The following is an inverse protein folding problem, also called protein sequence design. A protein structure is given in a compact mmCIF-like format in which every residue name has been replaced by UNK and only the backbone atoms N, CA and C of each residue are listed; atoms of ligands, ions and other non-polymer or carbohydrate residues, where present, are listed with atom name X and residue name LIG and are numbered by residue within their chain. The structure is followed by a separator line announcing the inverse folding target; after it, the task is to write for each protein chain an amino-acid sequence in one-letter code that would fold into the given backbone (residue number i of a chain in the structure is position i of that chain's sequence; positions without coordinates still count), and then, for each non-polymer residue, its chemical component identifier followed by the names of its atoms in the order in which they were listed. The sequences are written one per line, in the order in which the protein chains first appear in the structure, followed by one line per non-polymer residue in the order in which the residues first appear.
data_IF_801919227765
#
_entry.id   IF_801919227765
#
_cell.length_a   1.000
_cell.length_b   1.000
_cell.length_c   1.000
_cell.angle_alpha   90.00
_cell.angle_beta   90.00
_cell.angle_gamma   90.00
#
_symmetry.space_group_name_H-M   'P 1'
#
loop_
_entity.id
_entity.type
_entity.pdbx_description
1 polymer ?
#
# COMPACT_ATOMS: atom_id res chain seq x y z
N UNK A 1 41.83 6.55 27.39
CA UNK A 1 41.59 6.11 26.65
C UNK A 1 39.88 6.35 26.34
N UNK A 2 39.47 6.55 25.01
CA UNK A 2 38.50 6.99 24.44
C UNK A 2 37.94 5.32 24.73
N UNK A 3 36.39 5.28 24.97
CA UNK A 3 35.70 3.81 24.77
C UNK A 3 34.85 4.62 23.71
N UNK A 4 35.62 3.08 22.42
CA UNK A 4 34.63 3.68 21.74
C UNK A 4 33.34 2.42 21.58
N UNK A 5 32.27 2.86 22.29
CA UNK A 5 31.28 2.50 22.24
C UNK A 5 29.83 2.12 21.25
N UNK A 6 29.60 0.63 20.83
CA UNK A 6 28.25 0.84 20.02
C UNK A 6 27.21 0.65 21.08
N UNK A 7 26.13 1.64 20.66
CA UNK A 7 24.86 1.49 21.74
C UNK A 7 24.10 1.01 20.57
N UNK A 8 23.27 -0.48 21.00
CA UNK A 8 22.39 -1.10 19.98
C UNK A 8 21.19 -0.80 20.68
N UNK A 9 20.55 -0.37 20.21
CA UNK A 9 19.11 0.08 20.95
C UNK A 9 17.94 -0.92 20.16
N UNK A 10 17.24 -1.74 20.50
CA UNK A 10 15.88 -2.75 20.01
C UNK A 10 14.89 -2.04 20.48
N UNK A 11 14.31 -1.53 18.70
CA UNK A 11 12.72 -0.67 20.19
C UNK A 11 11.56 -1.77 19.17
N UNK A 12 11.05 -2.66 19.72
CA UNK A 12 10.35 -3.29 18.72
C UNK A 12 11.06 -4.69 17.69
N UNK A 13 11.00 -3.69 17.14
CA UNK A 13 11.36 -4.36 15.08
C UNK A 13 12.33 -3.77 14.57
N UNK A 14 12.75 -2.33 15.48
CA UNK A 14 13.32 -1.24 14.92
C UNK A 14 14.79 -1.62 15.32
N UNK A 15 15.65 -1.90 14.55
CA UNK A 15 17.35 -1.99 15.32
C UNK A 15 17.31 -0.87 15.15
N UNK A 16 18.36 0.46 16.16
CA UNK A 16 18.75 1.86 16.15
C UNK A 16 20.28 1.65 16.77
N UNK A 17 21.05 1.50 15.44
CA UNK A 17 22.21 1.53 15.71
C UNK A 17 23.22 2.80 15.34
N UNK A 18 23.50 3.23 17.04
CA UNK A 18 24.03 4.51 16.88
C UNK A 18 25.57 4.30 16.94
N UNK A 19 26.35 4.82 15.92
CA UNK A 19 27.96 4.84 16.11
C UNK A 19 27.97 5.90 16.33
N UNK A 20 29.10 6.37 17.59
CA UNK A 20 30.14 6.92 18.15
C UNK A 20 30.88 7.73 16.87
N UNK A 21 30.35 8.78 15.82
CA UNK A 21 32.13 9.30 15.11
C UNK A 21 32.46 10.17 15.88
N UNK A 22 33.97 9.43 15.70
CA UNK A 22 34.98 10.94 16.04
C UNK A 22 35.32 12.02 15.69
N UNK A 23 34.21 13.13 15.38
CA UNK A 23 34.60 14.43 15.10
C UNK A 23 35.67 15.00 15.02
N UNK A 24 36.52 14.50 15.68
CA UNK A 24 37.76 14.98 15.44
C UNK A 24 39.21 14.52 14.07
N UNK A 25 38.09 13.54 13.51
CA UNK A 25 38.74 13.30 12.18
C UNK A 25 37.68 14.37 10.95
N UNK A 26 38.50 15.36 10.04
CA UNK A 26 38.29 16.36 9.23
C UNK A 26 37.01 15.85 8.50
N UNK A 27 36.18 16.46 7.71
CA UNK A 27 35.56 16.49 6.74
C UNK A 27 36.16 15.95 5.46
N UNK A 28 36.48 15.29 5.07
CA UNK A 28 36.53 14.55 3.69
C UNK A 28 35.17 14.72 3.19
N UNK A 29 35.01 15.03 2.03
CA UNK A 29 33.68 15.10 1.22
C UNK A 29 33.52 13.80 0.48
N UNK A 30 32.17 13.32 0.72
CA UNK A 30 31.79 11.90 -0.03
C UNK A 30 32.47 11.80 -0.95
N UNK A 31 32.64 10.58 -1.63
CA UNK A 31 33.41 10.09 -2.68
C UNK A 31 32.04 10.17 -3.69
N UNK A 32 32.27 10.80 -5.07
CA UNK A 32 30.67 10.96 -5.91
C UNK A 32 30.14 9.11 -6.41
N UNK A 33 28.86 8.94 -5.87
CA UNK A 33 28.73 7.75 -5.74
C UNK A 33 28.31 7.39 -7.79
N UNK A 34 29.32 6.49 -7.76
CA UNK A 34 29.28 6.04 -9.46
C UNK A 34 27.91 4.65 -9.51
N UNK A 35 26.87 4.29 -10.42
CA UNK A 35 26.01 3.52 -10.29
C UNK A 35 26.38 2.49 -10.87
N UNK A 36 27.06 1.56 -10.26
CA UNK A 36 27.50 0.17 -10.00
C UNK A 36 27.19 -0.34 -8.84
N UNK A 37 26.41 -0.93 -8.19
CA UNK A 37 25.67 -1.52 -7.95
C UNK A 37 24.64 -1.64 -7.65
N UNK A 38 23.75 -2.36 -8.60
CA UNK A 38 22.74 -3.40 -9.06
C UNK A 38 22.55 -4.98 -8.89
N UNK A 39 23.22 -5.24 -8.34
CA UNK A 39 23.36 -6.81 -8.35
C UNK A 39 23.88 -7.07 -6.57
N UNK A 40 22.63 -6.67 -5.63
CA UNK A 40 22.49 -7.08 -4.42
C UNK A 40 21.55 -7.93 -4.51
N UNK A 41 22.16 -9.82 -3.72
CA UNK A 41 20.95 -10.57 -3.71
C UNK A 41 20.10 -10.36 -3.54
N UNK A 42 18.58 -11.15 -3.10
CA UNK A 42 17.47 -11.20 -2.69
C UNK A 42 17.51 -12.50 -2.25
N UNK A 43 17.25 -12.41 -0.69
CA UNK A 43 17.36 -13.70 0.35
C UNK A 43 16.17 -14.39 -0.42
N UNK A 44 16.52 -15.43 -0.44
CA UNK A 44 15.69 -16.56 -0.66
C UNK A 44 14.27 -17.04 0.10
N UNK A 45 13.35 -17.00 -0.21
CA UNK A 45 11.73 -17.18 0.00
C UNK A 45 11.72 -18.90 0.06
N UNK A 46 11.50 -19.74 0.93
CA UNK A 46 11.12 -20.93 0.49
C UNK A 46 9.68 -21.45 -0.15
N UNK A 47 9.80 -21.87 -1.29
CA UNK A 47 8.82 -22.55 -2.16
C UNK A 47 7.72 -23.12 -1.44
N UNK A 48 6.25 -22.56 -1.80
CA UNK A 48 5.01 -22.74 -1.74
C UNK A 48 4.76 -23.85 -2.78
N UNK A 49 5.38 -25.14 -2.21
CA UNK A 49 4.93 -26.41 -3.44
C UNK A 49 3.36 -26.16 -3.71
N UNK A 50 3.24 -26.17 -4.43
CA UNK A 50 2.11 -26.01 -5.81
C UNK A 50 2.02 -27.42 -6.25
N UNK A 51 1.61 -28.68 -5.70
CA UNK A 51 2.01 -29.54 -6.20
C UNK A 51 0.72 -30.10 -7.35
N UNK A 52 1.21 -30.52 -8.25
CA UNK A 52 -0.17 -30.89 -9.51
C UNK A 52 -0.90 -32.12 -9.05
N UNK A 53 -1.55 -32.19 -8.67
CA UNK A 53 -2.51 -33.80 -7.92
C UNK A 53 -2.84 -33.83 -9.34
N UNK A 54 -2.17 -34.24 -10.43
CA UNK A 54 -2.82 -35.49 -11.75
C UNK A 54 -2.09 -36.53 -11.97
N UNK A 55 -1.81 -37.44 -10.86
CA UNK A 55 -1.26 -38.00 -11.15
C UNK A 55 -2.29 -39.25 -11.76
N UNK A 56 -2.01 -39.86 -13.21
CA UNK A 56 -2.57 -40.92 -13.97
C UNK A 56 -2.10 -42.18 -13.04
N UNK A 57 -2.97 -42.72 -12.57
CA UNK A 57 -2.92 -44.12 -11.80
C UNK A 57 -3.00 -45.02 -13.21
N UNK A 58 -2.05 -46.39 -13.05
CA UNK A 58 -2.32 -47.34 -14.03
C UNK A 58 -4.13 -48.10 -13.85
N UNK A 59 -4.47 -48.24 -14.85
CA UNK A 59 -5.46 -48.50 -15.17
C UNK A 59 -5.74 -50.25 -14.92
N UNK A 60 -6.60 -50.21 -14.30
CA UNK A 60 -7.41 -51.40 -13.50
C UNK A 60 -8.99 -51.36 -13.93
N UNK A 61 -9.49 -52.57 -14.46
CA UNK A 61 -10.83 -52.90 -14.50
C UNK A 61 -11.50 -51.67 -15.44
N UNK A 62 -12.01 -51.32 -16.52
CA UNK A 62 -12.82 -50.90 -17.22
C UNK A 62 -13.71 -51.43 -17.58
N UNK A 63 -15.08 -52.00 -17.22
CA UNK A 63 -16.24 -52.75 -18.00
C UNK A 63 -16.21 -52.36 -19.41
N UNK A 64 -16.60 -53.79 -20.19
CA UNK A 64 -16.42 -53.97 -21.68
C UNK A 64 -17.29 -52.94 -22.26
N UNK A 65 -16.96 -51.69 -23.11
CA UNK A 65 -17.79 -50.55 -23.73
C UNK A 65 -18.14 -51.76 -24.98
N UNK A 66 -19.35 -51.43 -25.40
CA UNK A 66 -20.19 -52.36 -26.38
C UNK A 66 -19.30 -51.61 -28.04
N UNK A 67 -18.95 -52.65 -28.49
CA UNK A 67 -18.21 -51.86 -30.02
C UNK A 67 -19.24 -51.53 -30.60
N UNK A 68 -19.24 -49.74 -30.97
CA UNK A 68 -20.14 -49.28 -31.88
C UNK A 68 -20.09 -50.14 -33.32
N UNK A 69 -20.92 -50.52 -33.89
CA UNK A 69 -20.99 -50.56 -35.22
C UNK A 69 -19.78 -49.83 -36.38
N UNK A 70 -18.91 -50.47 -37.48
CA UNK A 70 -18.27 -49.84 -38.06
C UNK A 70 -19.24 -49.52 -39.35
N UNK A 71 -19.60 -47.91 -38.72
CA UNK A 71 -20.69 -46.88 -39.69
C UNK A 71 -19.50 -46.16 -40.86
N UNK A 72 -18.56 -46.59 -41.01
CA UNK A 72 -17.36 -45.49 -41.88
C UNK A 72 -18.58 -45.43 -43.08
N UNK A 73 -19.10 -46.21 -43.83
CA UNK A 73 -19.44 -45.62 -44.91
C UNK A 73 -20.70 -44.82 -45.03
N UNK A 74 -21.25 -44.92 -44.01
CA UNK A 74 -22.43 -43.84 -43.19
C UNK A 74 -21.84 -42.50 -43.22
N UNK A 75 -21.00 -42.55 -42.43
CA UNK A 75 -19.36 -41.27 -42.41
C UNK A 75 -19.23 -40.70 -43.10
N UNK A 76 -18.83 -41.44 -43.96
CA UNK A 76 -17.83 -41.03 -45.58
C UNK A 76 -19.18 -40.22 -46.18
N UNK A 77 -20.36 -41.13 -46.46
CA UNK A 77 -21.57 -40.12 -47.25
C UNK A 77 -21.94 -38.89 -46.35
N UNK A 78 -21.88 -38.63 -44.89
CA UNK A 78 -22.23 -37.56 -44.61
C UNK A 78 -21.16 -36.29 -44.37
N UNK A 79 -20.07 -36.91 -44.87
CA UNK A 79 -18.72 -36.02 -44.66
C UNK A 79 -19.10 -35.56 -46.13
N UNK A 80 -19.29 -36.31 -47.40
CA UNK A 80 -19.03 -35.45 -48.84
C UNK A 80 -20.51 -34.60 -48.92
N UNK A 81 -21.53 -34.56 -48.57
CA UNK A 81 -22.82 -33.89 -48.38
C UNK A 81 -22.15 -32.82 -47.70
N UNK A 82 -21.66 -32.75 -46.71
CA UNK A 82 -20.98 -31.77 -45.72
C UNK A 82 -20.05 -30.59 -47.00
N UNK A 83 -19.30 -31.37 -47.52
CA UNK A 83 -18.17 -30.50 -47.90
C UNK A 83 -19.37 -29.91 -49.20
N UNK A 84 -19.96 -31.10 -49.93
CA UNK A 84 -21.00 -30.15 -51.34
C UNK A 84 -21.63 -29.19 -50.73
N UNK A 85 -22.22 -28.98 -49.65
CA UNK A 85 -23.20 -28.00 -49.22
C UNK A 85 -22.15 -26.66 -48.65
N UNK A 86 -21.20 -26.79 -48.30
CA UNK A 86 -20.23 -25.96 -47.92
C UNK A 86 -19.72 -25.48 -49.02
N UNK A 87 -19.31 -25.80 -50.67
CA UNK A 87 -19.04 -25.89 -51.87
C UNK A 87 -20.40 -25.17 -52.09
N UNK A 88 -21.22 -25.00 -52.08
CA UNK A 88 -22.56 -24.76 -52.37
C UNK A 88 -22.86 -23.14 -51.82
N UNK A 89 -22.46 -23.00 -50.45
CA UNK A 89 -22.52 -21.46 -49.86
C UNK A 89 -21.67 -21.02 -49.87
N UNK A 90 -20.13 -21.51 -50.44
CA UNK A 90 -19.09 -20.71 -50.52
C UNK A 90 -19.61 -19.37 -51.47
N UNK A 91 -19.89 -19.37 -52.68
CA UNK A 91 -20.74 -17.80 -53.68
C UNK A 91 -21.08 -17.65 -53.05
N UNK A 92 -22.16 -17.54 -52.23
CA UNK A 92 -22.76 -16.75 -51.64
C UNK A 92 -22.66 -16.03 -50.19
N UNK A 93 -21.77 -16.77 -49.70
CA UNK A 93 -20.90 -16.29 -48.70
C UNK A 93 -19.84 -15.08 -49.48
N UNK A 94 -19.51 -15.15 -50.35
CA UNK A 94 -18.41 -14.33 -51.37
C UNK A 94 -19.38 -13.02 -51.40
N UNK A 95 -20.44 -12.98 -52.27
CA UNK A 95 -21.61 -12.12 -52.72
C UNK A 95 -21.81 -11.34 -51.11
N UNK A 96 -22.36 -12.34 -49.78
CA UNK A 96 -22.53 -11.20 -48.85
C UNK A 96 -21.29 -10.63 -48.25
N UNK A 97 -20.03 -11.28 -48.44
CA UNK A 97 -18.57 -10.12 -47.64
C UNK A 97 -18.52 -9.19 -49.29
N UNK A 98 -18.63 -9.36 -50.00
CA UNK A 98 -18.72 -8.01 -51.00
C UNK A 98 -19.72 -6.25 -50.89
N UNK A 99 -21.33 -7.30 -50.72
CA UNK A 99 -22.22 -6.90 -50.40
C UNK A 99 -21.91 -5.32 -49.03
N UNK A 100 -21.61 -6.40 -48.09
CA UNK A 100 -21.42 -5.93 -46.15
C UNK A 100 -19.79 -5.34 -46.79
N UNK A 101 -19.13 -5.26 -47.52
CA UNK A 101 -17.76 -4.35 -47.13
C UNK A 101 -18.64 -2.97 -47.85
N UNK A 102 -19.22 -2.81 -49.33
CA UNK A 102 -19.52 -2.05 -50.45
C UNK A 102 -20.34 -1.01 -48.95
N UNK A 103 -21.29 -1.42 -48.51
CA UNK A 103 -22.12 -0.95 -47.21
C UNK A 103 -21.06 -0.20 -46.05
N UNK A 104 -20.39 -0.88 -45.23
CA UNK A 104 -19.18 -0.27 -44.61
C UNK A 104 -18.40 0.92 -45.22
N UNK A 105 -18.10 0.97 -46.91
CA UNK A 105 -17.38 1.65 -47.21
C UNK A 105 -18.61 3.28 -47.38
N UNK A 106 -19.87 2.34 -47.76
CA UNK A 106 -21.14 3.36 -47.70
C UNK A 106 -20.90 4.49 -45.92
N UNK A 107 -21.45 3.48 -45.28
CA UNK A 107 -21.55 4.31 -44.02
C UNK A 107 -20.41 5.40 -43.90
N UNK A 108 -19.18 4.72 -43.62
CA UNK A 108 -18.01 5.44 -43.22
C UNK A 108 -18.14 6.36 -44.16
N UNK A 109 -18.45 6.63 -45.40
CA UNK A 109 -18.10 8.11 -46.43
C UNK A 109 -19.52 9.03 -45.95
N UNK A 110 -20.48 8.64 -45.63
CA UNK A 110 -21.32 9.03 -45.10
C UNK A 110 -21.15 10.09 -43.67
N UNK A 111 -20.57 8.79 -42.91
CA UNK A 111 -20.08 9.83 -41.32
C UNK A 111 -19.23 11.01 -41.51
N UNK A 112 -18.19 10.56 -42.49
CA UNK A 112 -17.01 11.54 -42.59
C UNK A 112 -17.68 12.99 -43.28
N UNK A 113 -18.68 12.74 -44.46
CA UNK A 113 -19.73 13.73 -44.54
C UNK A 113 -20.14 14.34 -43.59
N UNK A 114 -21.18 13.78 -42.67
CA UNK A 114 -21.53 14.51 -41.76
C UNK A 114 -20.16 15.00 -40.14
N UNK A 115 -19.39 14.80 -40.28
CA UNK A 115 -18.72 14.89 -39.29
C UNK A 115 -17.55 16.35 -39.86
N UNK A 116 -18.02 16.71 -41.51
CA UNK A 116 -17.20 17.53 -42.22
C UNK A 116 -18.27 18.85 -41.70
N UNK A 117 -19.51 18.43 -41.92
CA UNK A 117 -20.75 19.49 -42.20
C UNK A 117 -21.02 20.23 -40.87
N UNK A 118 -21.24 19.18 -39.58
CA UNK A 118 -21.77 19.92 -38.17
C UNK A 118 -20.38 20.15 -37.39
N UNK A 119 -20.40 20.78 -36.60
CA UNK A 119 -19.14 21.40 -35.88
C UNK A 119 -18.85 20.23 -34.50
N UNK A 120 -20.15 19.80 -33.92
CA UNK A 120 -20.48 19.25 -33.07
C UNK A 120 -21.92 18.44 -32.87
N UNK A 121 -22.61 17.53 -32.76
CA UNK A 121 -22.10 16.79 -31.29
C UNK A 121 -22.23 14.88 -32.15
N UNK A 122 -22.33 14.09 -31.31
CA UNK A 122 -21.90 12.67 -31.77
C UNK A 122 -23.94 12.06 -31.91
N UNK A 123 -24.44 12.75 -31.10
CA UNK A 123 -26.00 12.61 -31.13
C UNK A 123 -26.66 12.31 -32.23
N UNK A 124 -26.25 13.56 -33.57
CA UNK A 124 -26.63 13.34 -34.46
C UNK A 124 -26.28 11.88 -35.59
N UNK A 125 -24.97 11.37 -35.54
CA UNK A 125 -24.73 9.80 -35.84
C UNK A 125 -25.68 9.06 -35.29
N UNK A 126 -25.68 8.93 -33.66
CA UNK A 126 -26.93 7.88 -33.64
C UNK A 126 -28.34 8.49 -33.73
N UNK A 127 -28.61 9.10 -34.51
CA UNK A 127 -29.86 9.22 -34.66
C UNK A 127 -30.29 8.24 -36.59
N UNK A 128 -28.95 8.69 -37.02
CA UNK A 128 -28.63 7.94 -38.35
C UNK A 128 -28.67 6.22 -37.85
N UNK A 129 -28.43 6.08 -37.02
CA UNK A 129 -28.00 4.45 -36.90
C UNK A 129 -29.70 4.09 -35.72
N UNK A 130 -30.26 4.47 -35.40
CA UNK A 130 -31.54 4.20 -34.79
C UNK A 130 -32.41 3.45 -35.85
N UNK A 131 -32.25 3.76 -37.42
CA UNK A 131 -33.24 2.98 -38.57
C UNK A 131 -32.94 2.01 -38.82
N UNK A 132 -31.51 1.67 -38.62
CA UNK A 132 -30.70 0.12 -38.98
C UNK A 132 -30.52 -0.63 -37.84
N UNK A 133 -31.18 -2.24 -37.87
CA UNK A 133 -30.77 -3.60 -36.91
C UNK A 133 -29.43 -3.29 -36.44
N UNK A 134 -29.57 -3.54 -35.25
CA UNK A 134 -28.33 -3.39 -34.99
C UNK A 134 -27.26 -4.89 -35.18
N UNK A 135 -28.00 -5.92 -35.62
CA UNK A 135 -27.09 -6.76 -36.12
C UNK A 135 -26.77 -6.11 -37.34
N UNK A 136 -26.90 -5.38 -37.88
CA UNK A 136 -26.67 -4.79 -39.38
C UNK A 136 -25.86 -3.29 -39.58
N UNK A 137 -25.25 -2.87 -37.71
CA UNK A 137 -24.56 -1.84 -37.85
C UNK A 137 -23.10 -2.11 -38.13
N UNK A 138 -22.05 -0.99 -38.78
CA UNK A 138 -20.57 -1.43 -38.95
C UNK A 138 -20.50 -1.40 -38.04
N UNK A 139 -19.19 -1.84 -38.23
CA UNK A 139 -17.96 -2.45 -37.02
C UNK A 139 -17.86 -1.02 -36.10
N UNK A 140 -17.77 0.10 -36.81
CA UNK A 140 -17.30 1.37 -35.65
C UNK A 140 -18.44 2.00 -34.94
N UNK A 141 -20.09 1.46 -34.97
CA UNK A 141 -21.07 1.74 -34.95
C UNK A 141 -21.52 0.84 -34.07
N UNK A 142 -20.89 -0.71 -33.93
CA UNK A 142 -21.30 -1.47 -33.12
C UNK A 142 -20.48 -0.92 -31.95
N UNK A 143 -18.72 -0.47 -32.06
CA UNK A 143 -18.41 0.46 -31.07
C UNK A 143 -18.74 1.35 -30.25
N UNK A 144 -20.38 1.58 -30.85
CA UNK A 144 -20.91 2.65 -29.59
C UNK A 144 -21.37 2.31 -28.70
N UNK A 145 -21.89 1.20 -28.21
CA UNK A 145 -21.94 0.20 -27.07
C UNK A 145 -20.74 -0.27 -26.78
N UNK A 146 -19.73 -0.23 -27.15
CA UNK A 146 -18.50 -0.09 -26.96
C UNK A 146 -17.80 0.85 -26.61
N UNK A 147 -18.53 2.06 -26.42
CA UNK A 147 -17.68 3.86 -26.52
C UNK A 147 -18.26 3.89 -24.95
N UNK A 148 -19.48 3.34 -24.43
CA UNK A 148 -19.77 3.43 -23.23
C UNK A 148 -18.27 2.49 -22.64
N UNK A 149 -18.39 1.63 -22.93
CA UNK A 149 -17.15 1.03 -23.13
C UNK A 149 -15.68 1.49 -23.07
N UNK A 150 -15.28 2.08 -23.58
CA UNK A 150 -14.47 1.97 -24.41
C UNK A 150 -13.77 3.57 -23.30
N UNK A 151 -15.05 4.27 -23.10
CA UNK A 151 -14.86 5.33 -22.13
C UNK A 151 -14.50 4.67 -20.74
N UNK A 152 -14.94 3.61 -20.38
CA UNK A 152 -14.38 3.15 -18.93
C UNK A 152 -13.05 2.70 -19.10
N UNK A 153 -13.24 1.44 -20.05
CA UNK A 153 -11.84 1.02 -20.34
C UNK A 153 -10.47 1.99 -20.26
N UNK A 154 -10.86 3.26 -21.10
CA UNK A 154 -10.34 4.16 -21.44
C UNK A 154 -9.39 5.01 -20.05
N UNK A 155 -10.49 5.50 -19.05
CA UNK A 155 -10.42 5.70 -18.03
C UNK A 155 -9.55 4.59 -16.99
N UNK A 156 -9.52 3.56 -16.89
CA UNK A 156 -9.27 2.44 -16.36
C UNK A 156 -7.33 2.55 -17.00
N UNK A 157 -7.25 2.84 -18.24
CA UNK A 157 -6.43 3.20 -19.34
C UNK A 157 -5.52 3.91 -18.88
N UNK A 158 -5.87 5.51 -18.54
CA UNK A 158 -5.85 6.76 -18.09
C UNK A 158 -5.22 5.94 -16.58
N UNK A 159 -5.27 5.75 -15.71
CA UNK A 159 -5.77 5.53 -14.44
C UNK A 159 -4.47 4.50 -14.05
N UNK A 160 -4.34 3.90 -14.91
CA UNK A 160 -3.17 2.71 -14.77
C UNK A 160 -1.87 3.72 -15.36
N UNK A 161 -2.01 4.00 -16.45
CA UNK A 161 -0.75 5.13 -17.53
C UNK A 161 -0.48 5.88 -16.00
N UNK A 162 -1.27 6.78 -15.10
CA UNK A 162 -0.98 7.39 -14.09
C UNK A 162 -0.57 6.88 -13.25
N UNK A 163 -0.59 5.97 -12.57
CA UNK A 163 -0.38 5.09 -11.22
C UNK A 163 0.61 4.18 -11.61
N UNK A 164 0.93 3.79 -12.91
CA UNK A 164 1.82 2.83 -13.12
C UNK A 164 2.86 3.22 -14.66
N UNK A 165 3.25 4.50 -14.43
CA UNK A 165 4.01 4.82 -15.90
C UNK A 165 5.15 4.35 -16.45
N UNK A 166 5.26 3.48 -17.63
CA UNK A 166 5.78 2.83 -18.67
C UNK A 166 5.77 1.41 -18.14
N UNK A 167 4.90 0.85 -17.33
CA UNK A 167 4.26 -0.50 -17.64
C UNK A 167 3.01 -0.56 -18.93
N UNK A 168 2.76 -2.11 -19.21
CA UNK A 168 1.78 -2.09 -20.28
C UNK A 168 0.31 -2.02 -19.86
N UNK A 169 -0.62 -0.78 -20.37
CA UNK A 169 -1.81 -1.21 -19.55
C UNK A 169 -2.99 -2.32 -20.01
N UNK A 170 -3.45 -2.51 -19.25
CA UNK A 170 -4.13 -3.67 -18.70
C UNK A 170 -5.02 -3.88 -19.88
N UNK A 171 -4.88 -4.84 -21.05
CA UNK A 171 -5.77 -5.30 -22.28
C UNK A 171 -6.66 -6.07 -21.83
N UNK A 172 -8.21 -5.31 -22.07
CA UNK A 172 -9.02 -5.98 -22.01
C UNK A 172 -9.95 -6.59 -20.71
N UNK A 173 -11.30 -6.55 -20.44
CA UNK A 173 -11.92 -7.23 -19.42
C UNK A 173 -11.22 -7.92 -18.24
N UNK A 174 -10.84 -8.96 -18.10
CA UNK A 174 -9.67 -9.72 -17.77
C UNK A 174 -8.63 -9.36 -17.04
N UNK A 175 -7.65 -8.36 -17.68
CA UNK A 175 -6.63 -7.95 -17.06
C UNK A 175 -7.31 -6.75 -16.07
N UNK A 176 -7.82 -5.49 -16.45
CA UNK A 176 -8.30 -4.42 -16.19
C UNK A 176 -9.00 -4.80 -14.52
N UNK A 177 -9.93 -6.21 -14.70
CA UNK A 177 -10.82 -6.60 -13.45
C UNK A 177 -9.71 -7.33 -12.31
N UNK A 178 -8.21 -7.58 -12.94
CA UNK A 178 -7.09 -7.78 -12.09
C UNK A 178 -6.29 -7.00 -11.49
N UNK A 179 -6.09 -5.67 -12.56
CA UNK A 179 -5.83 -4.43 -12.39
C UNK A 179 -6.46 -3.74 -10.72
N UNK A 180 -7.94 -3.34 -11.34
CA UNK A 180 -8.65 -2.72 -10.39
C UNK A 180 -8.93 -3.55 -8.93
N UNK A 181 -9.21 -5.33 -9.07
CA UNK A 181 -8.93 -5.46 -7.56
C UNK A 181 -7.76 -5.38 -6.90
N UNK A 182 -6.82 -5.58 -7.56
CA UNK A 182 -4.86 -5.28 -7.00
C UNK A 182 -5.16 -4.17 -6.29
N UNK A 183 -5.25 -2.58 -7.06
CA UNK A 183 -5.52 -1.29 -6.86
C UNK A 183 -7.12 -1.07 -5.21
N UNK A 184 -7.62 -2.00 -5.33
CA UNK A 184 -8.51 -2.15 -3.98
C UNK A 184 -8.05 -3.07 -2.93
N UNK A 185 -7.00 -3.59 -3.36
CA UNK A 185 -6.29 -4.93 -2.25
C UNK A 185 -5.00 -3.94 -1.35
N UNK A 186 -4.21 -3.00 -2.73
CA UNK A 186 -3.00 -2.03 -2.10
C UNK A 186 -4.07 -1.03 -1.04
N UNK A 187 -4.89 -0.31 -1.64
CA UNK A 187 -5.69 0.64 -0.88
C UNK A 187 -6.35 0.12 0.20
N UNK A 188 -6.66 -1.02 0.49
CA UNK A 188 -7.21 -1.70 1.96
C UNK A 188 -6.13 -1.64 2.64
N UNK A 189 -5.01 -2.43 2.36
CA UNK A 189 -3.85 -2.68 3.24
C UNK A 189 -3.17 -1.38 3.69
N UNK A 190 -3.19 0.12 2.61
CA UNK A 190 -2.28 1.15 2.85
C UNK A 190 -3.49 1.59 4.37
N UNK A 191 -5.00 1.49 3.96
CA UNK A 191 -5.61 2.24 5.19
C UNK A 191 -5.51 1.03 6.51
N UNK A 192 -5.35 0.39 6.34
CA UNK A 192 -5.05 -0.86 7.57
C UNK A 192 -4.03 -0.38 8.41
N UNK A 193 -2.75 -0.34 7.35
CA UNK A 193 -1.40 -0.02 8.04
C UNK A 193 -1.43 1.82 8.60
N UNK A 194 -2.04 2.54 8.01
CA UNK A 194 -2.37 3.95 8.43
C UNK A 194 -2.81 4.15 9.48
N UNK A 195 -4.36 2.94 9.79
CA UNK A 195 -4.88 3.34 10.56
C UNK A 195 -4.37 2.25 12.01
N UNK A 196 -3.72 1.78 12.04
CA UNK A 196 -2.72 1.20 13.23
C UNK A 196 -1.59 2.05 13.22
N UNK A 197 -0.77 3.21 12.58
CA UNK A 197 0.20 3.75 13.10
C UNK A 197 -0.50 5.25 13.93
N UNK A 198 -1.98 5.24 13.61
CA UNK A 198 -2.73 5.94 14.39
C UNK A 198 -3.31 5.52 15.99
N UNK A 199 -3.40 4.30 15.72
CA UNK A 199 -3.50 3.23 17.00
C UNK A 199 -1.86 3.13 18.12
N UNK A 200 -1.10 2.47 17.17
CA UNK A 200 0.27 3.15 17.87
C UNK A 200 0.55 4.51 18.33
N UNK A 201 0.37 5.70 18.06
CA UNK A 201 0.26 7.01 17.89
C UNK A 201 -0.56 7.05 19.47
N UNK A 202 -1.77 6.70 19.55
CA UNK A 202 -2.17 6.88 20.20
C UNK A 202 -2.23 6.05 22.00
N UNK A 203 -1.91 4.37 21.77
CA UNK A 203 -1.52 3.98 22.64
C UNK A 203 0.06 4.40 23.59
N UNK A 204 1.69 5.65 22.35
CA UNK A 204 2.66 5.99 23.11
C UNK A 204 2.04 7.53 23.80
N UNK A 205 0.76 8.14 23.53
CA UNK A 205 0.41 8.71 24.27
C UNK A 205 -0.44 8.32 25.51
N UNK A 206 -0.53 7.52 25.99
CA UNK A 206 -1.24 6.68 27.13
C UNK A 206 -0.76 6.21 27.80
N UNK A 207 0.85 5.85 26.97
CA UNK A 207 2.00 4.72 27.81
C UNK A 207 2.76 6.51 28.42
N UNK A 208 2.56 7.09 27.87
CA UNK A 208 3.73 8.33 28.40
C UNK A 208 2.69 9.27 29.07
N UNK A 209 1.32 9.28 29.35
CA UNK A 209 0.38 10.14 30.00
C UNK A 209 0.78 11.62 29.33
N UNK A 210 0.98 11.72 27.95
CA UNK A 210 1.35 12.58 27.25
C UNK A 210 -0.16 13.06 26.46
N UNK A 211 -0.78 13.91 26.38
CA UNK A 211 -2.06 13.93 25.55
C UNK A 211 -1.59 15.25 24.69
N UNK A 212 -1.81 15.30 23.29
CA UNK A 212 -1.78 16.70 22.61
C UNK A 212 -3.43 16.92 22.13
N UNK A 213 -3.13 18.50 22.07
CA UNK A 213 -4.75 18.91 21.15
C UNK A 213 -4.60 18.73 19.58
N UNK A 214 -5.59 17.80 19.36
CA UNK A 214 -5.42 17.31 17.86
C UNK A 214 -5.92 18.74 16.91
N UNK A 215 -5.30 19.14 16.20
CA UNK A 215 -5.85 19.56 15.31
C UNK A 215 -7.01 18.81 15.11
N UNK A 216 -8.31 19.67 14.52
CA UNK A 216 -9.26 19.08 13.32
C UNK A 216 -9.09 18.28 12.55
N UNK A 217 -9.20 17.23 12.58
CA UNK A 217 -8.56 15.82 11.58
C UNK A 217 -9.74 14.66 11.69
N UNK A 218 -10.63 15.26 10.50
CA UNK A 218 -11.53 14.58 10.17
C UNK A 218 -11.24 12.49 10.29
N UNK A 219 -10.12 12.61 9.60
CA UNK A 219 -9.71 10.61 9.78
C UNK A 219 -9.44 10.16 11.29
N UNK A 220 -8.83 11.55 11.84
CA UNK A 220 -8.55 10.67 13.60
C UNK A 220 -10.58 10.52 14.02
N UNK A 221 -11.24 10.62 13.72
CA UNK A 221 -12.71 10.31 14.55
C UNK A 221 -13.08 8.73 13.34
N UNK A 222 -12.11 8.21 12.39
CA UNK A 222 -12.36 6.74 11.79
C UNK A 222 -11.65 5.88 12.22
N UNK A 223 -12.42 4.55 12.93
CA UNK A 223 -11.91 3.74 12.97
C UNK A 223 -11.81 2.47 12.24
N UNK A 224 -12.48 2.47 11.74
CA UNK A 224 -12.09 0.99 10.84
C UNK A 224 -11.37 1.85 9.65
N UNK A 225 -10.60 0.86 8.18
CA UNK A 225 -10.52 0.92 7.21
C UNK A 225 -11.28 1.45 5.96
N UNK A 226 -12.31 0.75 6.32
CA UNK A 226 -13.53 0.61 5.44
C UNK A 226 -14.38 2.09 5.43
N UNK A 227 -14.20 2.89 7.01
CA UNK A 227 -14.48 4.23 7.13
C UNK A 227 -13.54 5.29 6.35
N UNK A 228 -12.42 4.87 6.41
CA UNK A 228 -11.48 5.71 5.98
C UNK A 228 -11.21 5.49 4.15
N UNK A 229 -11.55 4.44 4.08
CA UNK A 229 -11.57 4.18 2.51
C UNK A 229 -12.79 5.10 1.92
N UNK A 230 -13.91 4.53 2.54
CA UNK A 230 -15.02 5.59 2.31
C UNK A 230 -15.38 6.76 2.20
N UNK A 231 -14.27 7.53 2.85
CA UNK A 231 -13.98 9.55 3.27
C UNK A 231 -12.77 8.95 1.98
N UNK A 232 -11.60 8.86 2.17
CA UNK A 232 -10.72 9.15 1.21
C UNK A 232 -11.41 8.71 -0.32
N UNK A 233 -11.84 7.77 -0.89
CA UNK A 233 -12.62 7.53 -2.13
C UNK A 233 -13.86 7.99 -2.35
N UNK A 234 -14.61 9.14 -1.35
CA UNK A 234 -16.02 9.60 -1.73
C UNK A 234 -15.86 10.93 -3.13
N UNK A 235 -15.82 10.03 -4.64
CA UNK A 235 -15.69 11.12 -5.56
C UNK A 235 -16.50 12.21 -5.57
N UNK A 236 -17.55 12.65 -4.80
CA UNK A 236 -18.61 13.70 -4.44
C UNK A 236 -17.80 14.34 -3.49
N UNK A 237 -17.15 14.65 -2.89
CA UNK A 237 -16.32 15.23 -1.76
C UNK A 237 -14.75 15.35 -2.20
N UNK A 238 -14.20 15.75 -3.42
CA UNK A 238 -12.88 15.08 -3.79
C UNK A 238 -12.12 16.66 -3.25
N UNK A 239 -12.16 17.43 -2.94
CA UNK A 239 -11.69 18.56 -2.46
C UNK A 239 -10.57 17.98 -0.95
N UNK A 240 -11.05 18.26 0.45
CA UNK A 240 -10.52 18.13 1.04
C UNK A 240 -9.52 16.79 1.78
N UNK A 241 -10.15 15.72 1.89
CA UNK A 241 -10.07 14.71 2.31
C UNK A 241 -8.26 14.20 1.55
N UNK A 242 -8.24 14.97 0.75
CA UNK A 242 -6.15 14.76 -0.13
C UNK A 242 -5.30 15.27 0.70
N UNK A 243 -6.07 16.45 1.17
CA UNK A 243 -5.28 17.92 2.06
C UNK A 243 -5.24 17.27 3.76
N UNK A 244 -6.32 16.48 3.94
CA UNK A 244 -6.02 16.35 5.55
C UNK A 244 -5.49 14.65 5.77
N UNK A 245 -5.09 13.85 4.77
CA UNK A 245 -4.62 12.36 4.32
C UNK A 245 -3.09 13.31 5.01
N UNK A 246 -2.42 14.22 4.02
CA UNK A 246 -1.21 14.63 3.57
C UNK A 246 -0.98 15.31 4.97
N UNK A 247 -1.75 15.67 5.69
CA UNK A 247 -1.83 16.77 6.87
C UNK A 247 -1.82 15.33 7.98
N UNK A 248 -2.27 14.77 8.16
CA UNK A 248 -2.35 13.90 8.88
C UNK A 248 -1.29 12.87 9.06
N UNK A 249 -1.23 12.45 8.07
CA UNK A 249 0.65 11.34 7.57
C UNK A 249 1.62 12.58 8.12
N UNK A 250 1.99 13.58 7.71
CA UNK A 250 2.81 14.30 8.23
C UNK A 250 3.15 14.55 9.55
N UNK A 251 2.04 14.82 10.23
CA UNK A 251 1.39 14.29 11.68
C UNK A 251 2.13 13.28 12.08
N UNK A 252 1.88 12.03 11.77
CA UNK A 252 2.37 10.71 11.92
C UNK A 252 3.57 10.51 12.34
N UNK A 253 4.28 11.27 11.28
CA UNK A 253 5.66 11.33 10.94
C UNK A 253 6.74 12.41 12.22
N UNK A 254 6.06 13.52 11.93
CA UNK A 254 5.92 14.13 12.98
C UNK A 254 6.21 13.89 14.53
N UNK A 255 5.09 12.57 15.03
CA UNK A 255 5.11 11.98 16.54
C UNK A 255 5.64 11.07 16.53
N UNK A 256 6.26 10.44 15.38
CA UNK A 256 7.27 9.63 15.34
C UNK A 256 8.93 9.65 15.50
N UNK A 257 9.14 10.74 14.72
CA UNK A 257 10.34 11.56 15.04
C UNK A 257 10.74 12.18 16.69
N UNK A 258 9.54 13.08 17.01
CA UNK A 258 9.49 13.31 18.19
C UNK A 258 9.79 12.28 19.56
N UNK A 259 9.01 11.59 18.89
CA UNK A 259 9.26 9.86 20.14
C UNK A 259 10.21 9.42 20.09
N UNK A 260 10.94 9.22 18.58
CA UNK A 260 12.33 8.60 18.76
C UNK A 260 13.56 9.60 19.27
N UNK A 261 13.22 10.63 19.23
CA UNK A 261 14.03 11.45 19.71
C UNK A 261 14.37 11.79 20.83
N UNK A 262 13.05 11.51 21.51
CA UNK A 262 12.56 11.87 22.79
C UNK A 262 12.93 10.20 24.26
N UNK A 263 13.05 9.04 23.06
CA UNK A 263 13.20 8.13 24.07
C UNK A 263 14.97 7.67 24.21
N UNK A 264 15.83 8.65 23.51
CA UNK A 264 17.24 8.58 23.26
C UNK A 264 17.66 9.64 24.20
N UNK A 265 16.66 11.05 24.17
CA UNK A 265 17.03 12.45 25.53
C UNK A 265 16.96 11.71 26.27
N UNK A 266 15.36 11.12 26.78
CA UNK A 266 15.16 10.39 28.32
C UNK A 266 16.16 9.26 28.64
N UNK A 267 16.53 8.54 28.01
CA UNK A 267 18.04 7.67 28.02
C UNK A 267 19.03 8.46 28.38
N UNK A 268 19.57 9.26 27.85
CA UNK A 268 20.17 9.86 27.96
C UNK A 268 20.33 10.55 29.19
N UNK A 269 19.53 11.33 29.60
CA UNK A 269 18.68 11.81 30.93
C UNK A 269 19.14 10.65 32.05
N UNK A 270 18.46 9.88 31.97
CA UNK A 270 18.37 8.73 33.00
C UNK A 270 19.74 7.73 32.97
N UNK A 271 20.36 8.01 31.76
CA UNK A 271 22.46 7.39 32.18
C UNK A 271 22.74 8.27 33.04
N UNK A 272 22.65 10.11 32.63
CA UNK A 272 22.98 10.82 33.20
C UNK A 272 23.39 10.79 34.96
N UNK A 273 21.54 10.58 35.33
CA UNK A 273 21.28 10.62 37.18
C UNK A 273 22.19 9.12 37.40
N UNK A 274 22.72 8.33 36.76
CA UNK A 274 23.41 7.30 36.98
C UNK A 274 25.01 7.45 36.87
N UNK A 275 25.36 8.83 36.51
CA UNK A 275 26.51 9.33 36.87
C UNK A 275 27.42 9.50 38.35
N UNK A 276 28.60 9.09 38.37
CA UNK A 276 28.77 9.38 39.74
C UNK A 276 28.57 10.69 40.60
N UNK A 277 28.94 12.06 39.91
CA UNK A 277 29.19 12.98 39.88
C UNK A 277 27.32 13.13 40.58
N UNK A 278 26.72 12.93 39.95
CA UNK A 278 25.27 13.25 39.81
C UNK A 278 24.81 12.85 40.95
N UNK A 279 25.14 11.43 41.87
CA UNK A 279 24.91 10.40 42.81
C UNK A 279 25.57 11.65 44.21
N UNK A 280 26.95 11.62 44.05
CA UNK A 280 27.38 12.30 44.58
C UNK A 280 26.71 13.56 45.32
N UNK A 281 25.98 14.82 44.16
CA UNK A 281 25.45 15.56 44.40
C UNK A 281 23.93 15.54 45.19
N UNK A 282 23.48 14.16 45.01
CA UNK A 282 21.63 13.98 45.39
C UNK A 282 22.22 13.31 47.13
N UNK A 283 23.71 12.65 47.27
CA UNK A 283 23.45 12.24 48.40
C UNK A 283 24.04 13.21 49.55
N UNK A 284 23.12 13.33 50.72
CA UNK A 284 23.56 14.28 51.85
C UNK A 284 24.43 13.55 52.59
N UNK A 285 25.21 14.17 53.52
CA UNK A 285 26.48 14.07 54.39
C UNK A 285 26.04 13.57 55.74
N UNK A 286 24.70 13.14 56.19
CA UNK A 286 24.27 12.98 56.86
C UNK A 286 24.29 11.39 57.71
N UNK A 287 24.52 10.33 56.40
CA UNK A 287 24.68 8.99 57.07
C UNK A 287 25.83 8.32 57.75
N UNK A 288 25.95 7.35 58.38
CA UNK A 288 27.07 6.92 59.12
C UNK A 288 28.26 6.60 58.30
N UNK A 289 28.57 6.09 56.64
CA UNK A 289 29.91 6.35 55.97
C UNK A 289 28.98 6.95 54.59
N UNK A 290 29.51 7.99 53.42
CA UNK A 290 29.02 8.52 52.13
C UNK A 290 28.56 7.55 51.11
N UNK A 291 29.99 6.76 51.50
CA UNK A 291 29.83 5.83 50.41
C UNK A 291 28.74 4.15 50.18
N UNK A 292 28.32 4.18 51.75
CA UNK A 292 27.29 2.87 51.63
C UNK A 292 25.86 4.26 51.39
N UNK A 293 26.09 5.05 51.33
CA UNK A 293 24.58 6.17 51.26
C UNK A 293 24.53 5.90 49.90
N UNK A 294 25.98 5.92 48.78
CA UNK A 294 26.44 6.62 47.67
C UNK A 294 25.96 5.01 46.73
N UNK A 295 26.38 3.87 47.38
CA UNK A 295 25.86 2.61 46.75
C UNK A 295 24.23 1.72 46.94
N UNK A 296 23.73 2.48 47.95
CA UNK A 296 22.27 2.16 47.97
C UNK A 296 21.16 3.47 46.89
N UNK A 297 21.79 4.57 47.12
CA UNK A 297 21.33 5.20 45.85
C UNK A 297 21.33 5.03 44.39
N UNK A 298 22.87 4.52 44.57
CA UNK A 298 22.55 3.52 42.80
C UNK A 298 22.00 2.39 42.76
N UNK A 299 21.67 1.67 43.89
CA UNK A 299 20.78 0.73 43.84
C UNK A 299 19.78 0.68 43.45
N UNK A 300 19.42 1.50 44.00
CA UNK A 300 17.99 2.01 43.79
C UNK A 300 17.38 2.42 42.96
N UNK A 301 18.09 3.47 42.12
CA UNK A 301 18.43 4.64 40.88
C UNK A 301 18.18 2.88 39.77
N UNK A 302 18.80 2.42 39.75
CA UNK A 302 19.28 1.02 39.04
C UNK A 302 18.16 -0.10 39.01
N UNK A 303 17.46 0.16 40.34
CA UNK A 303 16.30 -0.49 40.42
C UNK A 303 14.94 -0.24 39.78
N UNK A 304 14.88 1.14 40.07
CA UNK A 304 13.59 1.65 39.59
C UNK A 304 13.79 1.67 37.64
N UNK A 305 15.18 1.78 37.36
CA UNK A 305 15.14 1.94 35.58
C UNK A 305 14.99 0.25 35.05
N UNK A 306 16.07 -1.14 35.88
CA UNK A 306 15.56 -1.79 34.93
C UNK A 306 14.26 -2.91 35.12
N UNK A 307 13.87 -2.46 36.39
CA UNK A 307 12.68 -3.14 36.87
C UNK A 307 12.51 -4.65 37.07
N UNK A 308 11.52 -5.14 37.20
CA UNK A 308 11.41 -6.94 37.38
C UNK A 308 10.62 -7.34 35.98
N UNK A 309 9.98 -6.33 35.06
CA UNK A 309 8.95 -6.72 33.72
C UNK A 309 9.80 -6.15 32.71
N UNK A 310 9.88 -6.83 31.60
CA UNK A 310 10.34 -6.37 30.67
C UNK A 310 9.62 -5.58 29.29
N UNK A 311 8.48 -5.66 30.03
CA UNK A 311 7.05 -5.04 28.61
C UNK A 311 6.68 -3.78 28.76
N UNK A 312 6.73 -3.21 29.75
CA UNK A 312 6.76 -1.74 30.81
C UNK A 312 7.78 -0.69 30.65
N UNK A 313 7.28 0.56 30.29
CA UNK A 313 8.16 1.42 30.51
C UNK A 313 8.45 1.69 32.04
N UNK A 314 9.80 1.31 32.45
CA UNK A 314 9.69 1.86 34.05
C UNK A 314 9.29 3.24 34.50
N UNK A 315 9.58 3.41 35.88
CA UNK A 315 8.80 4.58 36.22
C UNK A 315 9.60 6.15 36.02
N UNK A 316 11.18 5.67 36.18
CA UNK A 316 11.99 6.57 36.29
C UNK A 316 12.27 7.00 34.62
N UNK A 317 12.02 6.09 33.78
CA UNK A 317 12.62 6.10 32.41
C UNK A 317 11.41 6.89 31.88
N UNK A 318 10.11 6.50 32.38
CA UNK A 318 8.46 7.02 31.24
C UNK A 318 8.58 8.48 31.83
N UNK A 319 9.07 8.99 33.10
CA UNK A 319 9.37 9.71 33.57
C UNK A 319 10.21 10.98 32.57
N UNK A 320 11.57 10.66 32.86
CA UNK A 320 12.37 11.14 31.90
C UNK A 320 11.94 11.53 30.38
N UNK A 321 11.71 10.15 29.62
CA UNK A 321 10.98 10.19 28.35
C UNK A 321 9.62 11.20 28.05
N UNK A 322 8.72 11.28 28.71
CA UNK A 322 7.64 12.10 28.89
C UNK A 322 8.00 13.38 28.55
N UNK A 323 8.90 14.19 30.05
CA UNK A 323 9.52 15.23 29.42
C UNK A 323 10.27 15.51 28.56
N UNK A 324 10.90 14.83 27.63
CA UNK A 324 12.01 14.85 26.98
C UNK A 324 10.64 14.76 25.10
N UNK A 325 9.33 14.20 25.24
CA UNK A 325 8.88 14.04 24.25
C UNK A 325 8.02 15.74 24.04
N UNK A 326 7.41 15.73 25.17
CA UNK A 326 6.48 17.38 25.17
C UNK A 326 7.76 18.20 24.74
N UNK A 327 9.24 18.40 25.36
CA UNK A 327 10.35 18.96 24.71
C UNK A 327 10.29 18.50 23.17
N UNK A 328 9.91 17.84 22.71
CA UNK A 328 10.13 18.21 21.35
C UNK A 328 9.06 18.10 20.34
N UNK A 329 7.36 17.72 21.29
CA UNK A 329 6.17 18.37 20.42
C UNK A 329 6.25 19.90 20.06
N UNK A 330 6.97 20.24 21.30
CA UNK A 330 7.36 21.80 21.76
C UNK A 330 7.80 22.78 20.74
N UNK A 331 9.38 21.98 20.50
CA UNK A 331 9.78 22.45 19.18
C UNK A 331 9.34 22.15 17.79
N UNK A 332 8.52 21.42 17.37
CA UNK A 332 8.13 21.24 15.97
C UNK A 332 6.69 21.88 16.02
N UNK A 333 6.20 22.95 17.16
CA UNK A 333 4.77 23.58 17.31
C UNK A 333 4.05 22.92 17.32
N UNK A 334 3.48 21.02 17.85
CA UNK A 334 2.76 20.37 18.29
C UNK A 334 2.41 21.08 19.52
N UNK A 335 1.09 21.53 19.94
CA UNK A 335 0.17 22.21 21.24
C UNK A 335 -0.22 20.98 22.28
N UNK A 336 0.31 20.67 23.04
CA UNK A 336 -0.09 19.48 24.00
C UNK A 336 -0.49 20.11 25.44
N UNK A 337 -0.83 19.19 26.00
CA UNK A 337 -1.29 18.91 27.75
C UNK A 337 -0.52 18.30 28.17
N UNK A 338 0.24 18.60 29.42
CA UNK A 338 0.74 17.59 30.28
C UNK A 338 -0.51 17.21 30.99
N UNK A 339 -0.97 15.61 31.39
CA UNK A 339 -1.91 15.11 31.77
C UNK A 339 -0.79 15.71 33.13
N UNK A 340 -2.03 15.69 34.53
CA UNK A 340 -1.66 15.91 35.48
C UNK A 340 -1.39 14.20 35.78
N UNK A 341 -0.41 13.41 36.41
CA UNK A 341 -0.49 11.74 37.20
C UNK A 341 -2.04 11.73 37.58
N UNK A 342 -2.68 10.92 36.64
CA UNK A 342 -3.93 10.04 37.01
C UNK A 342 -2.97 9.02 38.24
N UNK A 343 -3.25 8.90 39.21
CA UNK A 343 -2.43 8.18 40.42
C UNK A 343 -3.79 6.95 39.99
N UNK A 344 -3.13 5.81 39.59
CA UNK A 344 -4.07 4.93 39.03
C UNK A 344 -3.55 3.81 40.56
N UNK A 345 -4.32 3.31 41.17
CA UNK A 345 -4.43 2.80 42.20
C UNK A 345 -3.75 1.21 42.04
#
# INVERSE_FOLDING_TARGET
MPIAGRLIATLSTLELQIEAVDTAAGRAAPPPVTAASRDAELPDLPALAVESAFKRGPAADAPDLPELPSDAHRHAGRRVRLQDTVAALRPLHKQFEVARRAWEDACMRTLLELRGAFDHEADDVRIVFREFPAADRPSIARDDEALGGLGELGAVARAATELLPGLQVPAGEPEIRRFLARVVDVLRVFAACTLELHRVRARQSTDLGVRWEALPDPLAGLDTREEWLRYLLDWRDAGEARSELVRSFAGLVDHLQCYAQAALSGAREVVFTLSPSEMERTVSASWPTRTAALWRHYEACFASLCGDTYDHLTPGFRTAFARAYTRALARVGIPFHAGEPEDRP
#
